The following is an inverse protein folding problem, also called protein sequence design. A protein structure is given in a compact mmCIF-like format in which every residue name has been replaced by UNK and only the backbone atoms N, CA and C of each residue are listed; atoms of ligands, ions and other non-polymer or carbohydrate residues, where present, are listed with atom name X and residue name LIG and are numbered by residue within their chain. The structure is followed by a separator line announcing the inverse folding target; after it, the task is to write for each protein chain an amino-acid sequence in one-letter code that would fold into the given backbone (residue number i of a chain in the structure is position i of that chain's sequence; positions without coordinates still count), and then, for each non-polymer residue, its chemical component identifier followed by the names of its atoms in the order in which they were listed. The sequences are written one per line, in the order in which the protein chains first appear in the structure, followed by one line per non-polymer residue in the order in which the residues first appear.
data_IF_389233650215
#
_entry.id   IF_389233650215
#
_cell.length_a   1.000
_cell.length_b   1.000
_cell.length_c   1.000
_cell.angle_alpha   90.00
_cell.angle_beta   90.00
_cell.angle_gamma   90.00
#
_symmetry.space_group_name_H-M   'P 1'
#
loop_
_entity.id
_entity.type
_entity.pdbx_description
1 polymer ?
#
# COMPACT_ATOMS: atom_id res chain seq x y z
N UNK A 1 6.23 29.53 8.72
CA UNK A 1 6.95 28.09 9.15
C UNK A 1 5.10 27.17 9.11
N UNK A 2 4.44 26.72 7.96
CA UNK A 2 3.20 26.63 7.79
C UNK A 2 3.28 24.45 8.57
N UNK A 3 2.90 24.55 9.81
CA UNK A 3 2.76 23.11 10.21
C UNK A 3 1.86 22.38 9.27
N UNK A 4 2.64 21.24 8.47
CA UNK A 4 2.03 20.47 7.72
C UNK A 4 0.79 19.26 8.85
N UNK A 5 -0.55 19.77 9.06
CA UNK A 5 -1.07 18.98 10.00
C UNK A 5 -1.09 17.22 9.44
N UNK A 6 -0.70 16.43 10.02
CA UNK A 6 -0.81 15.32 9.96
C UNK A 6 -2.45 14.65 9.27
N UNK A 7 -2.43 13.88 7.99
CA UNK A 7 -3.56 13.56 7.69
C UNK A 7 -4.72 12.96 8.82
N UNK A 8 -5.95 13.46 8.67
CA UNK A 8 -6.99 12.62 9.24
C UNK A 8 -7.08 10.89 9.16
N UNK A 9 -7.62 10.11 10.18
CA UNK A 9 -7.75 9.17 9.77
C UNK A 9 -8.57 8.15 8.56
N UNK A 10 -10.05 9.67 8.32
CA UNK A 10 -10.81 9.15 7.24
C UNK A 10 -9.83 9.53 6.06
N UNK A 11 -8.89 10.42 5.58
CA UNK A 11 -7.76 10.25 4.69
C UNK A 11 -7.32 9.63 4.41
N UNK A 12 -6.21 8.88 5.77
CA UNK A 12 -5.75 7.30 5.53
C UNK A 12 -6.13 6.87 4.61
N UNK A 13 -7.49 6.10 5.34
CA UNK A 13 -8.43 5.40 4.90
C UNK A 13 -8.87 5.07 3.30
N UNK A 14 -8.87 6.65 3.37
CA UNK A 14 -9.50 6.82 1.63
C UNK A 14 -8.49 6.54 0.79
N UNK A 15 -7.26 7.32 1.31
CA UNK A 15 -5.91 6.86 0.37
C UNK A 15 -5.63 5.46 0.38
N UNK A 16 -5.50 4.33 1.15
CA UNK A 16 -5.13 3.34 1.36
C UNK A 16 -6.04 2.26 0.56
N UNK A 17 -7.35 2.45 0.65
CA UNK A 17 -8.74 2.20 -0.05
C UNK A 17 -8.60 2.38 -1.76
N UNK A 18 -7.98 3.35 -2.53
CA UNK A 18 -7.65 4.33 -3.72
C UNK A 18 -6.39 3.36 -3.85
N UNK A 19 -5.33 2.99 -2.86
CA UNK A 19 -4.52 1.81 -3.31
C UNK A 19 -4.25 0.88 -3.50
N UNK A 20 -5.35 0.17 -2.75
CA UNK A 20 -5.87 -1.18 -2.93
C UNK A 20 -6.57 -1.21 -4.09
N UNK A 21 -7.38 -0.22 -4.51
CA UNK A 21 -8.39 -0.72 -5.96
C UNK A 21 -7.66 -1.02 -6.97
N UNK A 22 -6.42 -0.67 -7.00
CA UNK A 22 -5.41 -0.71 -8.08
C UNK A 22 -4.89 -1.95 -8.61
N UNK A 23 -4.68 -3.03 -7.27
CA UNK A 23 -3.95 -3.76 -7.45
C UNK A 23 -4.96 -5.68 -6.90
N UNK A 24 -6.04 -5.38 -6.76
CA UNK A 24 -7.00 -6.45 -6.47
C UNK A 24 -7.18 -6.99 -4.78
N UNK A 25 -6.50 -7.92 -4.87
CA UNK A 25 -6.84 -8.98 -3.98
C UNK A 25 -5.21 -8.74 -2.97
N UNK A 26 -5.55 -8.96 -1.42
CA UNK A 26 -4.39 -8.37 -0.47
C UNK A 26 -4.95 -6.83 -0.06
N UNK A 27 -3.97 -6.54 1.27
CA UNK A 27 -4.50 -5.26 2.46
C UNK A 27 -3.09 -4.42 2.17
N UNK A 28 -2.87 -3.06 2.72
CA UNK A 28 -2.28 -2.57 3.12
C UNK A 28 -2.37 -2.57 4.48
N UNK A 29 -1.39 -2.70 5.81
CA UNK A 29 -1.34 -2.46 6.62
C UNK A 29 -0.33 -1.50 7.44
N UNK A 30 -1.13 -0.47 7.80
CA UNK A 30 -0.22 0.87 8.44
C UNK A 30 -0.39 0.71 10.09
N UNK A 31 0.87 0.70 10.62
CA UNK A 31 1.24 0.62 11.61
C UNK A 31 2.34 1.84 12.11
N UNK A 32 1.42 2.49 13.48
CA UNK A 32 2.50 3.16 14.02
C UNK A 32 4.45 2.15 14.99
N UNK A 33 5.03 2.68 14.82
CA UNK A 33 6.19 2.49 16.06
C UNK A 33 6.00 3.22 17.27
N UNK A 34 5.91 2.64 18.35
CA UNK A 34 6.41 2.72 19.66
C UNK A 34 7.80 3.55 20.19
N UNK A 35 7.97 4.46 19.47
CA UNK A 35 9.45 5.18 19.81
C UNK A 35 9.39 6.43 20.25
N UNK A 36 10.52 7.28 20.92
CA UNK A 36 10.90 8.56 21.24
C UNK A 36 10.02 9.59 20.04
N UNK A 37 10.42 9.21 18.75
CA UNK A 37 9.42 9.75 17.56
C UNK A 37 8.36 8.94 16.64
N UNK A 38 7.15 8.80 16.75
CA UNK A 38 6.01 8.48 16.36
C UNK A 38 6.80 8.45 14.67
N UNK A 39 6.56 7.14 14.09
CA UNK A 39 7.56 6.76 13.23
C UNK A 39 6.24 5.72 12.57
N UNK A 40 5.50 5.83 11.46
CA UNK A 40 4.86 5.11 10.77
C UNK A 40 5.88 4.14 9.72
N UNK A 41 4.80 2.74 10.31
CA UNK A 41 5.70 1.83 9.02
C UNK A 41 4.28 0.71 8.24
N UNK A 42 4.46 0.56 6.91
CA UNK A 42 3.79 0.19 6.16
C UNK A 42 4.20 -0.95 5.53
N UNK A 43 3.02 -2.35 5.44
CA UNK A 43 3.08 -3.94 4.90
C UNK A 43 2.32 -3.76 3.91
N UNK A 44 2.16 -4.91 3.16
CA UNK A 44 1.45 -5.28 2.26
C UNK A 44 1.35 -6.78 2.38
N UNK A 45 0.08 -7.19 2.16
CA UNK A 45 0.09 -9.16 2.38
C UNK A 45 -0.72 -9.47 1.81
N UNK A 46 -0.18 -9.90 0.64
CA UNK A 46 -0.85 -10.93 -0.41
C UNK A 46 -2.20 -12.12 0.08
N UNK A 47 -3.11 -12.20 -1.34
CA UNK A 47 -3.91 -12.59 -0.66
C UNK A 47 -4.43 -13.92 -1.73
N UNK A 48 -3.66 -14.83 -1.90
CA UNK A 48 -3.21 -15.53 -3.47
C UNK A 48 -5.20 -16.33 -3.52
N UNK A 49 -5.53 -16.71 -2.10
CA UNK A 49 -6.78 -17.41 -2.09
C UNK A 49 -7.76 -16.94 -0.50
N UNK A 50 -9.24 -17.62 -0.10
CA UNK A 50 -10.22 -16.57 0.67
C UNK A 50 -8.92 -17.60 1.90
N UNK A 51 -8.31 -18.10 2.26
CA UNK A 51 -8.02 -18.63 3.97
C UNK A 51 -6.74 -18.05 4.35
N UNK A 52 -5.72 -17.85 3.38
CA UNK A 52 -4.63 -17.58 3.58
C UNK A 52 -4.12 -16.28 3.48
N UNK A 53 -3.67 -15.21 3.97
CA UNK A 53 -2.42 -14.24 3.46
C UNK A 53 -0.92 -15.01 3.79
N UNK A 54 -0.60 -14.61 2.20
CA UNK A 54 1.04 -15.03 2.39
C UNK A 54 1.12 -13.87 1.93
N UNK A 55 3.18 -14.03 1.73
CA UNK A 55 3.91 -12.72 1.52
C UNK A 55 3.15 -11.47 2.32
N UNK A 56 4.29 -11.34 3.66
CA UNK A 56 4.10 -9.82 3.82
C UNK A 56 5.56 -9.13 3.01
N UNK A 57 5.51 -8.11 2.39
CA UNK A 57 6.46 -6.92 1.94
C UNK A 57 6.62 -6.00 2.81
N UNK A 58 7.39 -5.39 3.67
CA UNK A 58 7.69 -3.86 3.92
C UNK A 58 7.43 -3.04 2.89
N UNK A 59 6.91 -2.06 2.74
CA UNK A 59 6.86 -1.25 1.71
C UNK A 59 7.23 0.22 1.76
N UNK A 60 7.11 0.79 3.46
CA UNK A 60 7.52 2.05 4.19
C UNK A 60 8.13 2.21 4.80
N UNK A 61 8.69 3.30 5.69
CA UNK A 61 8.53 3.35 6.81
C UNK A 61 9.03 5.47 6.98
N UNK A 62 8.88 5.84 7.86
CA UNK A 62 8.94 7.19 8.19
C UNK A 62 7.50 8.05 8.64
N UNK A 63 7.53 9.43 8.25
CA UNK A 63 6.38 9.95 8.18
C UNK A 63 4.89 9.17 7.89
N UNK A 64 3.45 9.41 8.32
CA UNK A 64 2.35 9.35 7.79
C UNK A 64 2.35 9.63 6.31
N UNK A 65 2.69 10.51 5.54
CA UNK A 65 3.06 10.50 4.68
C UNK A 65 3.44 10.07 3.68
N UNK A 66 4.68 9.89 4.28
CA UNK A 66 5.71 8.92 3.73
C UNK A 66 5.26 7.71 3.70
N UNK A 67 4.95 7.13 4.56
CA UNK A 67 3.99 5.96 4.33
C UNK A 67 3.13 6.09 3.48
N UNK A 68 1.80 6.67 3.07
CA UNK A 68 1.28 6.99 2.19
C UNK A 68 1.49 6.98 0.95
N UNK A 69 2.68 7.62 0.19
CA UNK A 69 3.06 7.59 -0.81
C UNK A 69 4.07 6.28 -1.10
N UNK A 70 4.18 5.41 0.00
CA UNK A 70 5.17 4.24 -0.57
C UNK A 70 3.91 3.10 -1.19
N UNK A 71 2.53 3.60 -0.34
CA UNK A 71 1.91 2.30 -0.59
C UNK A 71 0.78 2.87 -2.16
N UNK A 72 1.10 4.17 -2.48
CA UNK A 72 0.61 4.60 -3.75
C UNK A 72 1.59 4.37 -4.81
N UNK A 73 3.16 4.21 -4.83
CA UNK A 73 4.15 4.06 -5.53
C UNK A 73 4.39 2.85 -5.66
N UNK A 74 3.95 1.56 -4.84
CA UNK A 74 3.39 0.31 -4.86
C UNK A 74 2.79 -0.29 -5.10
N UNK A 75 1.29 0.61 -5.45
CA UNK A 75 0.23 -0.32 -6.23
C UNK A 75 0.36 0.19 -7.52
N UNK A 76 0.79 1.28 -7.95
CA UNK A 76 1.30 1.93 -9.05
C UNK A 76 2.51 0.64 -9.87
N UNK A 77 3.29 0.63 -8.96
CA UNK A 77 4.22 -0.02 -9.83
C UNK A 77 3.16 -1.65 -10.57
N UNK A 78 3.02 -2.49 -8.71
CA UNK A 78 2.21 -4.06 -9.34
C UNK A 78 1.08 -3.83 -9.85
N UNK A 79 0.38 -2.48 -10.21
CA UNK A 79 -0.55 -2.72 -10.81
C UNK A 79 -0.04 -2.60 -12.28
N UNK A 80 0.78 -2.31 -12.67
CA UNK A 80 1.77 -1.95 -14.09
C UNK A 80 2.33 -3.24 -14.34
N UNK A 81 2.89 -3.90 -12.96
CA UNK A 81 3.34 -5.53 -13.50
C UNK A 81 2.36 -6.39 -13.76
N UNK A 82 0.90 -6.32 -12.80
CA UNK A 82 0.00 -7.33 -13.43
C UNK A 82 -0.60 -6.84 -15.02
N UNK A 83 -0.45 -5.85 -15.04
CA UNK A 83 -0.67 -5.64 -16.71
C UNK A 83 0.01 -6.10 -17.53
N UNK A 84 1.25 -5.76 -17.29
CA UNK A 84 2.10 -6.55 -18.20
C UNK A 84 2.18 -7.70 -18.19
N UNK A 85 1.93 -8.63 -17.49
CA UNK A 85 1.86 -10.02 -17.05
C UNK A 85 0.31 -10.81 -17.70
N UNK A 86 -0.45 -10.19 -18.01
CA UNK A 86 -1.16 -10.35 -18.88
C UNK A 86 -1.01 -10.61 -20.49
N UNK A 87 -0.52 -12.26 -20.95
CA UNK A 87 0.47 -11.71 -22.24
C UNK A 87 -0.45 -11.84 -23.26
N UNK A 88 -0.42 -11.59 -24.70
CA UNK A 88 -1.00 -11.26 -25.64
C UNK A 88 -0.99 -12.53 -26.57
N UNK A 89 -2.05 -13.22 -25.88
CA UNK A 89 -2.20 -14.83 -26.21
C UNK A 89 -3.99 -14.56 -26.65
N UNK A 90 -4.41 -13.29 -27.33
CA UNK A 90 -5.48 -12.92 -28.01
C UNK A 90 -5.02 -12.84 -29.59
N UNK A 91 -4.12 -13.34 -29.97
CA UNK A 91 -3.76 -13.35 -31.37
C UNK A 91 -3.20 -14.91 -31.98
N UNK A 92 -4.09 -15.82 -32.13
CA UNK A 92 -4.42 -16.79 -32.66
C UNK A 92 -5.87 -17.32 -33.66
#
# INVERSE_FOLDING_TARGET
MLVRQEPTIGEINARLLTARAKIGTGRFMLGYGVSETVSCYITYWWKPDQYAWEDCRAIGEGSVEDCLHAAEAFAADLSAQNAAAVPAIAAE
#
